data_IF_463861826255
#
_entry.id   IF_463861826255
#
_cell.length_a   1.000
_cell.length_b   1.000
_cell.length_c   1.000
_cell.angle_alpha   90.00
_cell.angle_beta   90.00
_cell.angle_gamma   90.00
#
_symmetry.space_group_name_H-M   'P 1'
#
loop_
_entity.id
_entity.type
_entity.pdbx_description
1 polymer ?
#
# COMPACT_ATOMS: atom_id res chain seq x y z
N UNK A 1 -1.87 21.99 -19.00
CA UNK A 1 -1.29 21.17 -18.33
C UNK A 1 0.17 20.74 -19.46
N UNK A 2 1.04 21.63 -19.22
CA UNK A 2 2.18 22.06 -19.33
C UNK A 2 3.15 21.97 -18.70
N UNK A 3 3.90 20.88 -18.10
CA UNK A 3 4.89 20.83 -17.12
C UNK A 3 4.66 19.46 -16.22
N UNK A 4 3.80 18.61 -15.96
CA UNK A 4 3.80 17.56 -15.76
C UNK A 4 4.33 16.66 -16.53
N UNK A 5 5.16 15.60 -15.75
CA UNK A 5 5.85 14.26 -16.31
C UNK A 5 4.89 13.23 -16.62
N UNK A 6 4.56 12.74 -17.77
CA UNK A 6 3.93 11.47 -17.84
C UNK A 6 4.50 10.37 -17.47
N UNK A 7 5.89 10.43 -17.15
CA UNK A 7 6.82 9.03 -16.91
C UNK A 7 6.99 9.12 -15.29
N UNK A 8 6.40 10.74 -14.17
CA UNK A 8 6.33 10.35 -13.35
C UNK A 8 5.67 10.92 -12.18
N UNK A 9 5.23 9.84 -11.70
CA UNK A 9 4.36 9.79 -10.85
C UNK A 9 3.98 11.01 -9.81
N UNK A 10 5.29 11.48 -9.36
CA UNK A 10 5.05 13.00 -8.41
C UNK A 10 6.33 13.94 -9.09
N UNK A 11 5.76 14.80 -9.72
CA UNK A 11 6.60 15.90 -10.59
C UNK A 11 6.93 17.15 -9.61
N UNK A 12 6.69 17.25 -8.65
CA UNK A 12 7.03 18.34 -8.12
C UNK A 12 8.28 17.73 -6.74
N UNK A 13 7.61 16.17 -6.12
CA UNK A 13 8.30 15.42 -5.17
C UNK A 13 7.72 15.79 -3.93
N UNK A 14 6.82 16.11 -3.77
CA UNK A 14 6.15 16.10 -1.93
C UNK A 14 5.42 15.26 -1.08
N UNK A 15 5.17 13.62 -2.09
CA UNK A 15 4.56 12.78 -1.77
C UNK A 15 3.10 12.75 -2.35
N UNK A 16 2.65 13.56 -3.17
CA UNK A 16 1.54 12.63 -3.72
C UNK A 16 1.52 12.96 -5.47
N UNK A 17 0.93 12.16 -5.68
CA UNK A 17 1.18 11.89 -7.22
C UNK A 17 0.38 12.87 -8.22
N UNK A 18 1.19 13.43 -9.44
CA UNK A 18 0.32 13.94 -10.25
C UNK A 18 -1.07 14.27 -10.45
N UNK A 19 -1.86 12.55 -10.58
CA UNK A 19 -3.29 12.08 -11.20
C UNK A 19 -4.08 12.62 -9.47
N UNK A 20 -3.56 12.46 -8.59
CA UNK A 20 -4.05 12.38 -7.09
C UNK A 20 -4.40 14.29 -6.71
N UNK A 21 -2.85 14.49 -7.23
CA UNK A 21 -3.22 16.31 -7.05
C UNK A 21 -3.98 16.67 -8.03
N UNK A 22 -4.47 16.18 -9.28
CA UNK A 22 -5.42 16.77 -9.85
C UNK A 22 -6.61 16.27 -9.63
N UNK A 23 -6.96 15.14 -8.79
CA UNK A 23 -8.31 15.11 -8.58
C UNK A 23 -8.38 16.32 -7.08
N UNK A 24 -7.44 16.24 -6.25
CA UNK A 24 -7.42 17.04 -5.29
C UNK A 24 -7.78 18.76 -5.45
N UNK A 25 -7.29 18.74 -6.38
CA UNK A 25 -7.20 20.56 -7.13
C UNK A 25 -5.80 21.29 -6.85
N UNK A 26 -4.70 20.43 -6.48
CA UNK A 26 -3.93 21.27 -5.92
C UNK A 26 -2.94 21.33 -7.34
N UNK A 27 -1.80 21.76 -8.24
CA UNK A 27 -0.69 21.83 -9.09
C UNK A 27 0.35 20.91 -8.68
N UNK A 28 0.36 20.03 -9.63
CA UNK A 28 1.37 18.41 -9.54
C UNK A 28 2.99 19.44 -10.03
N UNK A 29 2.81 20.58 -10.21
CA UNK A 29 4.50 21.20 -10.33
C UNK A 29 4.88 21.80 -9.21
N UNK A 30 3.87 22.48 -8.42
CA UNK A 30 3.97 23.09 -6.69
C UNK A 30 3.67 22.40 -5.66
N UNK A 31 4.74 21.83 -5.16
CA UNK A 31 4.77 21.11 -3.91
C UNK A 31 4.14 21.90 -2.37
N UNK A 32 3.42 23.26 -2.64
CA UNK A 32 2.72 24.00 -2.18
C UNK A 32 2.24 25.06 -3.07
N UNK A 33 0.46 24.28 -2.83
CA UNK A 33 -0.39 24.83 -4.06
C UNK A 33 -0.97 25.85 -3.61
N UNK A 34 -1.30 26.70 -2.33
CA UNK A 34 -1.80 27.38 -2.08
C UNK A 34 -0.97 28.76 -1.09
N UNK A 35 0.73 28.12 -0.63
CA UNK A 35 1.29 28.99 -0.65
C UNK A 35 1.73 29.40 0.73
N UNK A 36 0.93 28.65 1.31
CA UNK A 36 1.22 29.00 3.07
C UNK A 36 2.04 28.23 3.95
N UNK A 37 3.04 28.16 2.75
CA UNK A 37 4.57 27.24 3.56
C UNK A 37 4.60 25.55 3.83
N UNK A 38 3.58 24.96 3.89
CA UNK A 38 3.29 23.42 3.71
C UNK A 38 3.32 22.96 2.45
N UNK A 39 3.68 21.76 2.22
CA UNK A 39 3.53 20.87 1.42
C UNK A 39 2.22 20.48 1.06
N UNK A 40 1.56 19.79 -0.46
CA UNK A 40 0.13 19.44 -0.35
C UNK A 40 0.23 18.04 0.24
N UNK A 41 1.30 17.10 0.13
CA UNK A 41 1.40 16.13 1.07
C UNK A 41 1.71 16.44 2.48
N UNK A 42 2.43 17.36 3.38
CA UNK A 42 1.87 17.62 4.56
C UNK A 42 0.64 17.38 4.83
N UNK A 43 0.02 18.63 4.13
CA UNK A 43 -1.30 19.34 4.70
C UNK A 43 -2.48 17.69 4.33
N UNK A 44 -2.40 17.01 3.57
CA UNK A 44 -3.20 15.51 3.12
C UNK A 44 -2.60 14.97 4.50
N UNK A 45 -1.51 14.36 4.86
CA UNK A 45 -0.96 14.01 6.55
C UNK A 45 -1.70 14.39 7.22
N UNK A 46 -1.55 15.62 7.59
CA UNK A 46 -2.59 16.77 8.86
C UNK A 46 -4.16 16.30 8.66
N UNK A 47 -4.17 16.72 7.23
CA UNK A 47 -5.81 16.49 7.47
C UNK A 47 -6.19 17.73 7.35
N UNK A 48 -5.62 18.16 6.57
CA UNK A 48 -5.71 19.89 6.08
C UNK A 48 -6.14 20.23 4.87
N UNK A 49 -6.45 21.41 4.08
CA UNK A 49 -6.96 21.70 2.86
C UNK A 49 -6.02 22.64 1.87
N UNK A 50 -5.24 21.85 1.29
CA UNK A 50 -3.54 22.26 0.39
C UNK A 50 -4.17 22.86 -0.51
N UNK A 51 -5.68 23.63 -0.67
CA UNK A 51 -6.25 24.82 -1.62
C UNK A 51 -6.24 26.35 -0.67
N UNK A 52 -5.92 25.92 0.72
CA UNK A 52 -7.05 26.77 1.55
C UNK A 52 -5.66 27.41 2.69
N UNK A 53 -4.50 28.47 1.99
CA UNK A 53 -3.39 29.19 3.28
C UNK A 53 -4.17 29.83 4.23
N UNK A 54 -5.35 29.26 5.12
CA UNK A 54 -5.97 29.50 6.37
C UNK A 54 -5.79 28.51 7.24
N UNK A 55 -5.56 27.53 6.95
CA UNK A 55 -6.12 26.19 7.53
C UNK A 55 -4.62 25.75 8.20
N UNK A 56 -3.34 26.31 7.76
CA UNK A 56 -2.63 25.42 8.41
C UNK A 56 -2.17 25.02 9.69
N UNK A 57 -1.22 24.35 9.91
CA UNK A 57 -1.66 23.29 11.16
C UNK A 57 -0.20 23.58 11.71
N UNK A 58 -0.12 23.45 13.29
CA UNK A 58 1.50 23.88 14.22
C UNK A 58 2.24 22.04 13.84
N UNK A 59 3.60 23.00 13.45
CA UNK A 59 4.55 21.22 13.24
C UNK A 59 5.75 21.65 13.84
N UNK A 60 5.83 21.55 15.66
CA UNK A 60 7.11 21.98 16.29
C UNK A 60 8.63 21.98 15.70
N UNK A 61 8.71 21.09 15.25
CA UNK A 61 10.01 20.49 15.17
C UNK A 61 10.15 19.87 13.19
N UNK A 62 9.22 20.45 12.38
CA UNK A 62 9.54 20.67 10.63
C UNK A 62 9.93 19.25 9.98
N UNK A 63 8.91 18.42 10.80
CA UNK A 63 9.34 16.78 10.01
C UNK A 63 8.17 16.86 8.78
N UNK A 64 7.29 17.59 9.18
CA UNK A 64 6.03 17.35 8.19
C UNK A 64 4.92 16.68 8.56
N UNK A 65 4.94 16.26 10.06
CA UNK A 65 3.79 16.12 10.67
C UNK A 65 3.48 16.94 11.64
N UNK A 66 1.93 17.09 11.83
CA UNK A 66 1.02 17.91 12.70
C UNK A 66 1.53 17.43 14.25
N UNK A 67 1.52 18.37 15.44
CA UNK A 67 1.66 18.08 16.78
C UNK A 67 0.54 17.51 16.96
N UNK A 68 -0.28 18.06 16.70
CA UNK A 68 -1.87 17.06 16.91
C UNK A 68 -1.66 15.75 16.32
N UNK A 69 -1.54 15.69 14.83
CA UNK A 69 -0.98 13.76 14.72
C UNK A 69 -0.13 13.35 15.55
N UNK A 70 0.80 13.70 15.84
CA UNK A 70 2.09 13.15 16.64
C UNK A 70 1.40 12.64 17.97
N UNK A 71 0.48 13.60 18.87
CA UNK A 71 -0.13 13.79 19.92
C UNK A 71 -0.98 12.58 19.78
N UNK A 72 -1.85 12.42 18.68
CA UNK A 72 -2.74 11.07 18.77
C UNK A 72 -2.49 10.30 18.28
N UNK A 73 -1.03 9.99 17.73
CA UNK A 73 -0.62 8.51 17.43
C UNK A 73 0.49 8.38 18.33
N UNK A 74 0.99 8.90 19.51
CA UNK A 74 1.60 8.91 20.41
C UNK A 74 3.41 9.21 20.30
N UNK A 75 3.08 9.71 18.64
CA UNK A 75 5.22 10.34 18.41
C UNK A 75 5.05 11.11 19.29
N UNK A 76 6.32 12.12 19.12
CA UNK A 76 6.94 13.28 20.17
C UNK A 76 6.60 14.64 19.25
N UNK A 77 5.90 15.31 19.16
CA UNK A 77 5.91 16.77 18.70
C UNK A 77 7.02 18.09 18.55
N UNK A 78 8.33 17.34 19.16
CA UNK A 78 9.44 17.71 19.22
C UNK A 78 11.05 16.77 19.06
N UNK A 79 10.29 16.05 18.43
CA UNK A 79 11.56 14.98 17.70
C UNK A 79 11.53 14.13 16.05
N UNK A 80 11.87 15.41 15.55
CA UNK A 80 11.52 15.65 14.19
C UNK A 80 12.47 14.09 13.55
N UNK A 81 13.11 13.14 14.24
CA UNK A 81 13.54 12.06 14.26
C UNK A 81 12.19 10.68 13.66
N UNK A 82 11.24 11.02 14.68
CA UNK A 82 10.55 9.93 14.90
C UNK A 82 9.36 9.78 13.36
N UNK A 83 9.28 10.85 12.49
CA UNK A 83 8.67 10.80 11.77
C UNK A 83 9.26 9.95 10.76
N UNK A 84 10.37 9.92 10.41
CA UNK A 84 11.48 8.74 9.35
C UNK A 84 11.79 7.43 10.22
N UNK A 85 11.04 7.02 11.50
CA UNK A 85 10.99 6.03 12.25
C UNK A 85 9.84 4.88 11.95
N UNK A 86 10.08 3.42 11.53
CA UNK A 86 8.90 2.65 11.70
C UNK A 86 8.65 2.05 13.12
N UNK A 87 7.53 2.68 13.63
CA UNK A 87 7.32 2.55 15.04
C UNK A 87 6.62 1.09 15.24
N UNK A 88 6.59 0.35 14.67
CA UNK A 88 5.58 -1.09 14.85
C UNK A 88 6.32 -2.11 14.03
N UNK A 89 7.41 -1.92 12.74
CA UNK A 89 8.07 -2.44 12.74
C UNK A 89 8.13 -3.06 10.91
N UNK A 90 7.00 -2.71 10.21
CA UNK A 90 5.87 -3.29 9.33
C UNK A 90 6.94 -3.17 8.02
N UNK A 91 7.74 -1.88 7.77
CA UNK A 91 8.92 -1.64 6.96
C UNK A 91 8.35 -0.23 6.27
N UNK A 92 7.39 0.78 6.91
CA UNK A 92 6.42 1.97 6.14
C UNK A 92 7.30 2.96 7.58
N UNK A 93 7.35 4.27 7.10
CA UNK A 93 7.94 5.33 8.07
C UNK A 93 6.61 5.82 8.88
N UNK A 94 6.23 6.69 9.51
CA UNK A 94 5.55 6.71 10.53
C UNK A 94 5.06 7.92 9.83
N UNK A 95 5.79 8.39 8.85
CA UNK A 95 5.40 10.14 7.54
C UNK A 95 4.36 9.20 6.31
N UNK A 96 4.71 8.47 6.17
CA UNK A 96 4.64 7.50 4.81
C UNK A 96 3.43 6.91 5.43
N UNK A 97 2.84 6.30 6.67
CA UNK A 97 1.51 6.07 7.33
C UNK A 97 0.69 6.82 7.37
N UNK A 98 0.87 7.90 7.89
CA UNK A 98 0.08 9.28 8.04
C UNK A 98 -0.67 10.06 6.81
N UNK A 99 0.37 9.82 5.52
CA UNK A 99 0.04 9.73 4.43
C UNK A 99 -0.94 8.72 3.60
N UNK A 100 -0.54 7.50 4.06
CA UNK A 100 -1.22 6.53 3.62
C UNK A 100 -2.85 6.43 4.30
N UNK A 101 -2.67 6.73 5.55
CA UNK A 101 -4.14 6.05 6.59
C UNK A 101 -3.77 5.51 7.51
N UNK A 102 -3.27 4.91 7.69
CA UNK A 102 -2.09 3.67 8.45
C UNK A 102 -2.14 4.54 9.89
N UNK A 103 -2.02 3.34 11.04
CA UNK A 103 -1.93 3.70 12.50
C UNK A 103 -0.30 3.43 12.51
N UNK A 104 1.06 4.30 12.86
CA UNK A 104 1.93 4.01 12.83
C UNK A 104 2.74 2.89 13.97
N UNK A 105 1.43 2.80 14.87
CA UNK A 105 1.68 1.60 16.14
C UNK A 105 1.06 0.46 15.73
N UNK A 106 0.26 -0.29 14.61
CA UNK A 106 -0.09 -0.81 14.05
C UNK A 106 0.12 -1.74 12.76
N UNK A 107 1.08 -2.20 12.70
CA UNK A 107 1.28 -2.98 11.29
C UNK A 107 0.07 -3.87 10.66
N UNK A 108 -0.92 -3.43 10.97
CA UNK A 108 -2.01 -4.31 10.15
C UNK A 108 -3.71 -3.05 10.89
N UNK A 109 -3.35 -2.00 10.03
CA UNK A 109 -3.98 -1.03 10.56
C UNK A 109 -5.80 -1.25 10.18
N UNK A 110 -6.12 -2.67 9.74
CA UNK A 110 -7.41 -3.02 9.61
C UNK A 110 -7.96 -4.36 10.05
N UNK A 111 -6.75 -5.03 10.66
CA UNK A 111 -7.11 -6.18 10.93
C UNK A 111 -7.39 -6.53 10.52
N UNK A 112 -7.02 -7.35 9.32
CA UNK A 112 -7.50 -8.75 8.52
C UNK A 112 -6.61 -9.53 8.28
N UNK A 113 -5.37 -9.58 8.84
CA UNK A 113 -3.91 -10.25 8.85
C UNK A 113 -2.97 -10.35 7.56
N UNK A 114 -3.03 -9.07 6.90
CA UNK A 114 -2.37 -8.60 6.17
C UNK A 114 -1.44 -7.67 6.62
N UNK A 115 -0.30 -7.26 6.71
CA UNK A 115 -0.03 -6.09 7.49
C UNK A 115 0.37 -5.04 5.86
N UNK A 116 0.40 -3.75 6.44
CA UNK A 116 -0.39 -2.67 5.50
C UNK A 116 0.99 -2.36 4.47
N UNK A 117 1.83 -2.79 5.25
CA UNK A 117 3.32 -2.87 3.71
C UNK A 117 3.12 -3.67 2.60
N UNK A 118 2.61 -4.92 3.05
CA UNK A 118 2.30 -6.06 2.30
C UNK A 118 1.09 -5.36 1.34
N UNK A 119 0.21 -4.87 1.71
CA UNK A 119 -1.13 -4.53 1.06
C UNK A 119 -0.63 -3.48 -0.19
N UNK A 120 -0.27 -2.40 0.42
CA UNK A 120 0.26 -1.22 -0.65
C UNK A 120 1.56 -2.10 -1.42
N UNK A 121 2.42 -3.06 -0.95
CA UNK A 121 2.94 -3.69 -2.10
C UNK A 121 2.24 -4.64 -3.69
N UNK A 122 1.16 -5.06 -2.71
CA UNK A 122 0.05 -5.60 -3.96
C UNK A 122 -0.83 -5.02 -4.39
N UNK A 123 -1.00 -3.76 -4.34
CA UNK A 123 -2.41 -2.64 -4.49
C UNK A 123 -3.86 -2.79 -3.85
N UNK A 124 -3.73 -3.10 -2.50
CA UNK A 124 -5.03 -3.41 -1.75
C UNK A 124 -4.81 -2.39 -0.77
N UNK A 125 -5.59 -2.07 -0.48
CA UNK A 125 -6.03 -1.07 0.59
C UNK A 125 -6.09 -1.04 2.28
N UNK A 126 -4.87 -0.97 3.24
CA UNK A 126 -4.43 -1.10 4.17
C UNK A 126 -4.95 -0.65 5.13
N UNK A 127 -6.71 -0.11 5.08
CA UNK A 127 -7.41 0.08 5.70
C UNK A 127 -8.78 -0.30 5.47
N UNK A 128 -8.93 -1.60 4.50
CA UNK A 128 -10.44 -2.19 4.13
C UNK A 128 -10.24 -3.51 4.17
N UNK A 129 -10.07 -4.00 5.45
CA UNK A 129 -10.12 -5.53 6.01
C UNK A 129 -11.14 -6.41 5.31
N UNK A 130 -11.72 -5.70 4.05
CA UNK A 130 -12.89 -6.70 3.26
C UNK A 130 -12.07 -7.51 1.68
N UNK A 131 -11.12 -6.64 1.42
CA UNK A 131 -10.33 -6.50 -0.11
C UNK A 131 -9.69 -7.55 0.23
N UNK A 132 -8.75 -8.62 1.43
CA UNK A 132 -8.26 -9.43 1.34
C UNK A 132 -8.94 -11.06 1.16
N UNK A 133 -10.46 -10.71 1.30
CA UNK A 133 -11.16 -11.51 1.26
C UNK A 133 -11.73 -11.72 -0.16
N UNK A 134 -11.32 -10.47 -0.96
CA UNK A 134 -11.79 -10.57 -2.19
C UNK A 134 -11.26 -11.68 -3.35
N UNK A 135 -11.70 -12.39 -4.52
CA UNK A 135 -10.95 -13.08 -5.35
C UNK A 135 -10.95 -12.56 -6.77
N UNK A 136 -9.83 -12.45 -6.98
CA UNK A 136 -9.86 -11.32 -7.69
C UNK A 136 -9.66 -12.25 -9.36
N UNK A 137 -9.15 -13.51 -9.28
CA UNK A 137 -9.37 -14.09 -10.32
C UNK A 137 -9.80 -14.92 -10.50
N UNK A 138 -10.84 -15.34 -9.41
CA UNK A 138 -11.87 -16.36 -9.75
C UNK A 138 -11.51 -18.25 -9.58
N UNK A 139 -10.52 -18.19 -8.88
CA UNK A 139 -10.28 -19.45 -8.79
C UNK A 139 -10.81 -20.47 -7.52
N UNK A 140 -11.21 -19.25 -6.31
CA UNK A 140 -11.58 -19.97 -5.46
C UNK A 140 -10.54 -19.45 -4.28
N UNK A 141 -9.67 -19.28 -4.10
CA UNK A 141 -8.54 -18.67 -3.07
C UNK A 141 -8.94 -17.40 -3.32
N UNK A 142 -8.69 -16.96 -1.85
CA UNK A 142 -8.62 -15.08 -1.54
C UNK A 142 -7.73 -14.43 -1.45
N UNK A 143 -7.47 -13.21 -2.10
CA UNK A 143 -6.61 -12.36 -2.46
C UNK A 143 -5.55 -12.31 -1.28
N UNK A 144 -5.76 -12.31 -0.50
CA UNK A 144 -5.27 -12.55 1.08
C UNK A 144 -4.64 -13.78 1.48
N UNK A 145 -5.20 -14.58 1.00
CA UNK A 145 -4.90 -16.20 1.02
C UNK A 145 -3.83 -16.52 0.03
N UNK A 146 -3.73 -15.87 -1.06
CA UNK A 146 -2.88 -16.14 -2.41
C UNK A 146 -1.24 -15.13 -1.68
N UNK A 147 -1.50 -13.97 -0.98
CA UNK A 147 -0.84 -13.11 -0.49
C UNK A 147 -0.16 -14.04 -0.02
N UNK A 148 -0.67 -14.84 1.42
CA UNK A 148 0.15 -15.60 2.30
C UNK A 148 0.77 -16.82 2.10
N UNK A 149 0.29 -17.63 0.62
CA UNK A 149 0.80 -18.30 0.12
C UNK A 149 2.20 -18.21 -0.75
N UNK A 150 1.61 -16.56 -1.38
CA UNK A 150 2.98 -16.27 -2.59
C UNK A 150 2.21 -16.93 -4.20
N UNK A 151 1.25 -17.28 -3.85
CA UNK A 151 0.30 -17.37 -5.25
C UNK A 151 0.03 -16.08 -5.82
N UNK A 152 -0.86 -15.49 -6.99
CA UNK A 152 -1.15 -15.05 -7.49
C UNK A 152 -2.13 -14.26 -7.93
N UNK A 153 -2.47 -13.36 -6.83
CA UNK A 153 -3.71 -12.49 -6.87
C UNK A 153 -4.75 -12.36 -8.30
N UNK A 154 -3.92 -12.19 -9.79
CA UNK A 154 -4.52 -11.89 -10.65
C UNK A 154 -4.24 -12.94 -11.92
N UNK A 155 -3.92 -14.48 -11.28
CA UNK A 155 -3.82 -15.37 -12.32
C UNK A 155 -4.22 -16.55 -11.51
N UNK A 156 -5.26 -17.15 -11.78
CA UNK A 156 -5.91 -18.85 -11.59
C UNK A 156 -4.90 -19.80 -11.50
N UNK A 157 -3.73 -19.92 -12.14
CA UNK A 157 -3.06 -20.98 -12.13
C UNK A 157 -1.53 -19.99 -11.97
N UNK A 158 -0.42 -19.99 -10.82
CA UNK A 158 0.50 -19.52 -10.71
C UNK A 158 1.91 -19.87 -11.36
N UNK A 159 1.87 -21.03 -11.53
CA UNK A 159 2.64 -21.63 -12.40
C UNK A 159 2.91 -22.17 -13.60
N UNK A 160 0.99 -22.29 -13.81
CA UNK A 160 1.07 -22.19 -15.26
C UNK A 160 1.04 -23.61 -15.89
N UNK A 161 1.13 -24.68 -15.01
CA UNK A 161 0.54 -26.15 -15.44
C UNK A 161 -0.66 -26.80 -16.12
N UNK A 162 -1.41 -25.71 -15.70
CA UNK A 162 -3.15 -25.98 -16.19
C UNK A 162 -3.84 -26.70 -15.37
N UNK A 163 -3.52 -26.31 -13.52
CA UNK A 163 -4.25 -26.65 -12.77
C UNK A 163 -4.37 -25.41 -12.33
N UNK A 164 -5.48 -24.87 -11.03
CA UNK A 164 -5.54 -23.47 -10.67
C UNK A 164 -5.14 -23.90 -8.91
N UNK A 165 -4.79 -23.26 -8.94
CA UNK A 165 -4.34 -22.77 -7.29
C UNK A 165 -5.10 -23.54 -6.24
N UNK A 166 -6.36 -23.13 -6.55
CA UNK A 166 -7.37 -24.13 -5.35
C UNK A 166 -7.16 -25.26 -5.79
N UNK A 167 -7.44 -26.00 -6.93
CA UNK A 167 -8.00 -27.26 -7.11
C UNK A 167 -6.55 -27.94 -6.72
N UNK A 168 -5.59 -27.30 -6.73
CA UNK A 168 -3.54 -28.11 -6.26
C UNK A 168 -3.66 -27.91 -4.84
N UNK A 169 -4.16 -26.42 -3.90
CA UNK A 169 -4.19 -26.90 -2.49
C UNK A 169 -4.51 -27.87 -2.38
N UNK A 170 -6.21 -28.50 -3.27
CA UNK A 170 -7.31 -29.68 -2.86
C UNK A 170 -6.82 -30.43 -3.57
N UNK A 171 -5.27 -31.11 -3.98
CA UNK A 171 -5.09 -31.95 -4.35
C UNK A 171 -3.77 -32.36 -3.23
N UNK A 172 -3.13 -30.85 -3.00
CA UNK A 172 -1.86 -31.16 -2.05
C UNK A 172 -0.70 -30.95 -2.63
N UNK A 173 -0.77 -30.77 -3.94
CA UNK A 173 0.21 -29.98 -4.75
C UNK A 173 0.71 -28.74 -4.24
N UNK A 174 1.92 -27.96 -5.06
CA UNK A 174 2.62 -26.85 -4.52
C UNK A 174 2.02 -25.99 -6.02
N UNK A 175 1.11 -25.08 -5.49
CA UNK A 175 0.83 -23.89 -6.75
C UNK A 175 1.85 -23.34 -7.53
N UNK A 176 2.78 -23.20 -6.77
CA UNK A 176 3.75 -22.36 -7.04
C UNK A 176 4.73 -23.17 -7.71
N UNK A 177 4.94 -24.70 -8.14
CA UNK A 177 5.56 -25.49 -8.89
C UNK A 177 4.75 -26.55 -9.48
N UNK A 178 4.58 -26.20 -10.59
CA UNK A 178 4.34 -26.90 -12.04
C UNK A 178 4.99 -28.47 -12.06
N UNK A 179 5.83 -29.14 -11.16
CA UNK A 179 6.51 -30.48 -10.63
C UNK A 179 6.47 -30.71 -9.62
N UNK A 180 5.07 -30.80 -8.65
CA UNK A 180 5.42 -30.53 -7.36
C UNK A 180 6.41 -32.24 -6.61
N UNK A 181 6.21 -33.32 -7.39
CA UNK A 181 7.11 -34.12 -6.77
C UNK A 181 8.53 -34.56 -7.27
N UNK A 182 9.20 -33.79 -8.78
CA UNK A 182 10.48 -33.35 -9.65
C UNK A 182 10.59 -34.47 -10.29
N UNK A 183 9.03 -35.33 -10.95
CA UNK A 183 9.65 -36.79 -11.83
C UNK A 183 10.07 -36.05 -13.19
N UNK A 184 9.41 -35.21 -13.43
CA UNK A 184 10.05 -34.46 -14.38
C UNK A 184 8.58 -34.71 -15.46
N UNK A 185 7.18 -34.90 -15.18
CA UNK A 185 6.09 -34.45 -15.38
C UNK A 185 5.51 -33.48 -14.41
N UNK A 186 4.56 -32.51 -15.08
CA UNK A 186 3.99 -31.35 -14.69
C UNK A 186 2.67 -31.93 -13.83
N UNK A 187 1.87 -31.73 -12.69
CA UNK A 187 0.96 -31.98 -11.60
C UNK A 187 0.02 -31.97 -12.86
N UNK A 188 -0.47 -30.79 -13.80
CA UNK A 188 -1.57 -31.12 -14.70
C UNK A 188 -1.44 -32.24 -15.65
N UNK A 189 0.00 -32.43 -16.54
CA UNK A 189 0.16 -34.07 -17.19
C UNK A 189 -0.47 -34.93 -16.31
N UNK A 190 -0.11 -34.89 -15.29
CA UNK A 190 -0.49 -36.18 -14.31
C UNK A 190 -2.03 -36.18 -14.12
N UNK A 191 -2.41 -35.36 -14.00
CA UNK A 191 -3.24 -35.34 -13.44
C UNK A 191 -4.59 -35.21 -14.77
N UNK A 192 -4.07 -35.08 -15.85
CA UNK A 192 -4.26 -35.67 -17.47
C UNK A 192 -4.20 -36.85 -17.73
N UNK A 193 -3.76 -37.67 -17.09
CA UNK A 193 -3.02 -39.27 -17.33
C UNK A 193 -3.71 -40.04 -16.16
N UNK A 194 -4.66 -39.65 -15.41
CA UNK A 194 -5.33 -40.31 -14.52
C UNK A 194 -5.16 -40.90 -13.82
#
# INVERSE_FOLDING_TARGET
LAGTSVDSADSDGDGINDQDEILAGTDPTNADSDGDGQTDGQEKAAGTDATDATDSFTDTDNDGLSDEYETSVGLDPADASDATADADGDGISNIDEAAAGTDPSDADSDNDGISDRVEIENNMDPTDGADASADTDGDGVSDGDEILAGTSVDSADSDGDGINDQDELLAGTDPKNADSDGDGQTDGQEKAAG
#
